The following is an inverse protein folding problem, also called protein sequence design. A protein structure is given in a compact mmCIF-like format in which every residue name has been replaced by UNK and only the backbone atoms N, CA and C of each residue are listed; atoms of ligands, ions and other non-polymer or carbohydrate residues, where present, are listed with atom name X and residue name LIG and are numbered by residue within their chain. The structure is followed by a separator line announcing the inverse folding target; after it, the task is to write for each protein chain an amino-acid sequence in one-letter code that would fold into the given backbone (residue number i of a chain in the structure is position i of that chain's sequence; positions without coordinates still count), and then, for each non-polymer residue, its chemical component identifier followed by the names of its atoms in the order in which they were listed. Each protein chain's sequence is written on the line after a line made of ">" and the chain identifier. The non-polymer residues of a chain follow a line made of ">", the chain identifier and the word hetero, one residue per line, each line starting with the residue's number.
data_IF_240688333553
#
_entry.id   IF_240688333553
#
_cell.length_a   1.000
_cell.length_b   1.000
_cell.length_c   1.000
_cell.angle_alpha   90.00
_cell.angle_beta   90.00
_cell.angle_gamma   90.00
#
_symmetry.space_group_name_H-M   'P 1'
#
loop_
_entity.id
_entity.type
_entity.pdbx_description
1 polymer ?
#
# COMPACT_ATOMS: atom_id res chain seq x y z
N UNK A 1 39.40 7.13 6.17
CA UNK A 1 38.32 7.88 6.97
C UNK A 1 37.83 8.96 6.36
N UNK A 2 38.11 9.45 5.30
CA UNK A 2 37.00 9.87 4.24
C UNK A 2 35.80 9.25 3.97
N UNK A 3 35.92 8.15 3.57
CA UNK A 3 34.57 7.19 2.91
C UNK A 3 33.58 7.05 4.28
N UNK A 4 33.92 7.35 5.57
CA UNK A 4 32.90 7.26 6.61
C UNK A 4 32.16 8.22 6.74
N UNK A 5 32.55 9.58 6.39
CA UNK A 5 31.16 10.81 6.16
C UNK A 5 30.52 10.31 4.64
N UNK A 6 30.42 9.85 4.19
CA UNK A 6 29.69 9.49 2.75
C UNK A 6 28.20 8.76 2.97
N UNK A 7 28.67 7.69 3.89
CA UNK A 7 27.77 6.81 4.24
C UNK A 7 26.70 7.47 5.06
N UNK A 8 27.22 8.32 5.90
CA UNK A 8 26.28 9.14 7.25
C UNK A 8 26.32 9.83 6.51
N UNK A 9 26.39 10.75 5.38
CA UNK A 9 25.47 11.54 4.84
C UNK A 9 24.00 11.17 3.96
N UNK A 10 24.61 9.82 3.71
CA UNK A 10 23.33 9.12 2.89
C UNK A 10 22.54 8.67 3.62
N UNK A 11 22.69 8.28 4.68
CA UNK A 11 21.45 7.96 6.01
C UNK A 11 20.62 9.05 6.49
N UNK A 12 21.29 9.89 6.44
CA UNK A 12 20.69 11.32 7.17
C UNK A 12 19.21 11.88 5.78
N UNK A 13 19.72 11.19 4.66
CA UNK A 13 18.72 11.69 4.06
C UNK A 13 17.30 10.45 3.43
N UNK A 14 17.55 8.90 3.98
CA UNK A 14 16.45 8.42 4.31
C UNK A 14 15.72 8.67 5.62
N UNK A 15 16.00 9.35 6.45
CA UNK A 15 15.09 9.64 7.21
C UNK A 15 14.50 11.22 7.36
N UNK A 16 14.68 12.08 6.56
CA UNK A 16 13.21 12.45 6.34
C UNK A 16 12.00 12.05 5.46
N UNK A 17 10.90 10.67 6.04
CA UNK A 17 10.01 10.20 5.58
C UNK A 17 9.10 11.37 6.78
N UNK A 18 8.64 12.72 6.40
CA UNK A 18 7.02 12.48 6.86
C UNK A 18 6.42 11.81 6.80
N UNK A 19 5.94 11.61 8.20
CA UNK A 19 4.74 10.24 8.39
C UNK A 19 3.79 10.40 7.82
N UNK A 20 3.53 10.28 6.50
CA UNK A 20 2.32 10.30 5.66
C UNK A 20 1.49 9.22 5.62
N UNK A 21 0.22 10.01 5.81
CA UNK A 21 -0.96 8.70 6.40
C UNK A 21 -1.33 8.10 5.55
N UNK A 22 -1.72 6.75 6.08
CA UNK A 22 -1.78 5.67 4.52
C UNK A 22 -2.87 6.02 3.14
N UNK A 23 -2.41 6.08 2.12
CA UNK A 23 -3.87 6.40 1.46
C UNK A 23 -4.09 5.12 1.07
N UNK A 24 -5.73 5.36 0.90
CA UNK A 24 -6.22 4.21 0.71
C UNK A 24 -7.57 4.68 -0.68
N UNK A 25 -7.62 3.67 -1.52
CA UNK A 25 -9.01 3.75 -2.47
C UNK A 25 -10.04 3.60 -1.50
N UNK A 26 -11.08 4.25 -1.77
CA UNK A 26 -12.52 4.29 -1.57
C UNK A 26 -13.49 4.99 -2.62
N UNK A 27 -14.45 3.08 -2.85
CA UNK A 27 -15.50 3.50 -3.42
C UNK A 27 -16.70 2.17 -3.06
N UNK A 28 -17.64 2.70 -3.06
CA UNK A 28 -18.63 1.74 -3.12
C UNK A 28 -19.18 0.81 -4.47
N UNK A 29 -19.43 -0.18 -4.85
CA UNK A 29 -20.49 -0.59 -5.94
C UNK A 29 -19.54 -0.63 -7.42
N UNK A 30 -20.50 0.01 -8.36
CA UNK A 30 -20.07 0.44 -9.30
C UNK A 30 -19.12 1.17 -10.01
N UNK A 31 -18.55 1.87 -8.76
CA UNK A 31 -17.79 3.11 -9.12
C UNK A 31 -16.28 2.55 -7.98
N UNK A 32 -16.02 1.40 -7.86
CA UNK A 32 -14.96 0.43 -7.49
C UNK A 32 -14.39 -0.49 -8.67
N UNK A 33 -15.95 -0.14 -10.01
CA UNK A 33 -15.14 -0.79 -10.99
C UNK A 33 -13.80 -0.12 -12.04
N UNK A 34 -13.34 1.04 -11.62
CA UNK A 34 -12.93 2.03 -12.07
C UNK A 34 -11.78 2.82 -11.08
N UNK A 35 -10.54 2.38 -11.22
CA UNK A 35 -9.87 3.01 -10.08
C UNK A 35 -9.06 4.32 -10.09
N UNK A 36 -9.70 5.02 -11.64
CA UNK A 36 -9.44 6.45 -12.20
C UNK A 36 -10.51 7.27 -11.43
N UNK A 37 -11.55 6.47 -11.26
CA UNK A 37 -13.06 6.90 -10.42
C UNK A 37 -13.04 7.11 -8.86
N UNK A 38 -12.21 6.31 -8.31
CA UNK A 38 -12.33 5.85 -7.12
C UNK A 38 -11.68 7.00 -6.69
N UNK A 39 -12.22 7.72 -4.99
CA UNK A 39 -11.20 8.92 -4.44
C UNK A 39 -10.03 7.95 -3.45
N UNK A 40 -9.43 8.56 -3.81
CA UNK A 40 -8.46 8.76 -2.59
C UNK A 40 -8.33 9.51 -1.24
N UNK A 41 -8.71 8.22 -0.40
CA UNK A 41 -8.67 9.12 1.34
C UNK A 41 -7.32 8.56 2.14
N UNK A 42 -6.98 9.35 2.93
CA UNK A 42 -5.74 9.28 3.63
C UNK A 42 -6.26 8.60 5.04
N UNK A 43 -5.93 7.35 5.27
CA UNK A 43 -6.47 7.08 6.69
C UNK A 43 -5.81 7.70 8.03
N UNK A 44 -6.66 8.35 8.59
CA UNK A 44 -5.87 9.31 9.72
C UNK A 44 -6.02 8.79 10.49
N UNK A 45 -5.56 8.67 12.12
CA UNK A 45 -5.47 7.75 13.05
C UNK A 45 -6.75 8.41 14.22
N UNK A 46 -7.40 9.03 13.57
CA UNK A 46 -8.55 8.47 14.16
C UNK A 46 -9.26 7.46 15.31
N UNK A 47 -9.06 6.51 14.33
CA UNK A 47 -9.31 4.88 14.37
C UNK A 47 -8.35 4.29 13.69
N UNK A 48 -7.86 3.01 14.80
CA UNK A 48 -6.69 1.93 14.36
C UNK A 48 -6.54 1.90 13.37
N UNK A 49 -7.10 2.36 11.83
CA UNK A 49 -6.94 2.15 10.72
C UNK A 49 -5.29 1.91 9.57
N UNK A 50 -4.69 1.09 10.35
CA UNK A 50 -3.76 1.13 9.86
C UNK A 50 -3.26 0.22 8.60
N UNK A 51 -4.30 -0.07 7.82
CA UNK A 51 -4.48 -0.86 6.71
C UNK A 51 -6.06 -0.77 5.70
N UNK A 52 -5.49 -0.42 4.66
CA UNK A 52 -6.73 -0.53 3.36
C UNK A 52 -7.24 -2.32 3.23
N UNK A 53 -8.46 -1.87 3.21
CA UNK A 53 -9.32 -3.28 2.10
C UNK A 53 -10.26 -3.36 1.07
N UNK A 54 -10.00 -4.44 0.66
CA UNK A 54 -10.92 -4.46 -0.67
C UNK A 54 -11.84 -5.95 -0.21
N UNK A 55 -13.01 -5.48 -0.31
CA UNK A 55 -14.44 -6.36 0.06
C UNK A 55 -14.80 -7.20 -2.05
N UNK A 56 -14.41 -7.99 -2.40
CA UNK A 56 -14.93 -8.50 -3.33
C UNK A 56 -16.24 -8.76 -4.26
N UNK A 57 -17.00 -8.60 -4.59
CA UNK A 57 -18.43 -8.69 -5.07
C UNK A 57 -18.75 -10.40 -5.01
N UNK A 58 -19.61 -11.07 -4.01
CA UNK A 58 -19.77 -12.32 -4.20
C UNK A 58 -21.32 -12.21 -4.90
N UNK A 59 -21.12 -12.39 -6.24
CA UNK A 59 -22.18 -13.21 -7.01
C UNK A 59 -23.61 -12.75 -6.74
N UNK A 60 -23.60 -11.34 -6.67
CA UNK A 60 -24.87 -10.53 -5.91
C UNK A 60 -25.85 -9.95 -4.75
N UNK A 61 -24.96 -10.24 -3.83
CA UNK A 61 -25.74 -9.79 -2.93
C UNK A 61 -24.55 -8.54 -2.13
N UNK A 62 -23.81 -8.19 -2.16
CA UNK A 62 -22.72 -7.86 -1.73
C UNK A 62 -21.78 -6.77 -2.59
N UNK A 63 -22.33 -5.28 -3.09
CA UNK A 63 -20.97 -4.42 -3.47
C UNK A 63 -19.74 -5.00 -3.80
N UNK A 64 -18.62 -4.42 -4.59
CA UNK A 64 -17.63 -4.23 -4.55
C UNK A 64 -17.38 -3.07 -3.92
N UNK A 65 -15.93 -3.39 -3.05
CA UNK A 65 -16.07 -1.95 -1.72
C UNK A 65 -14.66 -1.59 -1.10
N UNK A 66 -14.17 -0.61 -1.32
CA UNK A 66 -12.36 -0.70 -0.95
C UNK A 66 -12.33 0.45 0.01
N UNK A 67 -11.82 0.37 1.00
CA UNK A 67 -11.74 1.95 2.25
C UNK A 67 -10.55 1.61 2.64
N UNK A 68 -10.21 2.45 4.39
CA UNK A 68 -10.04 2.19 5.47
C UNK A 68 -10.55 0.95 6.04
N UNK A 69 -10.11 0.24 6.71
CA UNK A 69 -10.39 -0.56 7.48
C UNK A 69 -10.45 -0.18 8.84
N UNK A 70 -11.73 0.03 9.24
CA UNK A 70 -11.67 0.09 10.67
C UNK A 70 -12.24 -0.94 11.35
N UNK A 71 -11.63 -1.20 12.55
CA UNK A 71 -11.61 -2.17 13.93
C UNK A 71 -12.25 -3.11 13.26
N UNK A 72 -11.72 -3.99 12.80
CA UNK A 72 -12.15 -5.63 12.51
C UNK A 72 -13.09 -5.70 11.38
N UNK A 73 -13.33 -4.95 10.94
CA UNK A 73 -14.60 -4.49 9.65
C UNK A 73 -14.54 -6.10 8.59
N UNK A 74 -13.54 -6.45 7.93
CA UNK A 74 -13.61 -7.36 7.21
C UNK A 74 -13.11 -8.67 8.45
N UNK A 75 -12.98 -8.94 9.49
CA UNK A 75 -13.30 -10.19 10.38
C UNK A 75 -14.69 -10.54 10.61
N UNK A 76 -15.42 -9.62 10.38
CA UNK A 76 -16.70 -9.48 11.18
C UNK A 76 -17.69 -9.95 9.14
N UNK A 77 -16.88 -9.27 8.83
CA UNK A 77 -17.92 -9.79 7.34
C UNK A 77 -17.31 -11.36 6.62
N UNK A 78 -18.44 -11.98 6.84
CA UNK A 78 -18.30 -12.77 6.18
C UNK A 78 -18.27 -13.03 4.42
N UNK A 79 -16.93 -12.54 4.15
CA UNK A 79 -16.70 -12.64 2.58
C UNK A 79 -15.08 -12.49 2.16
N UNK A 80 -14.88 -12.39 0.87
CA UNK A 80 -14.17 -12.26 0.09
C UNK A 80 -13.31 -10.35 0.72
N UNK A 81 -12.56 -10.60 1.76
CA UNK A 81 -12.29 -9.25 2.22
C UNK A 81 -10.82 -9.44 2.72
N UNK A 82 -9.93 -8.57 1.71
CA UNK A 82 -8.26 -8.64 1.74
C UNK A 82 -8.22 -7.57 2.01
N UNK A 83 -6.88 -7.45 3.25
CA UNK A 83 -6.74 -6.63 3.87
C UNK A 83 -4.61 -6.54 3.37
N UNK A 84 -4.44 -4.92 3.31
CA UNK A 84 -2.98 -4.24 3.32
C UNK A 84 -2.99 -3.34 3.45
N UNK A 85 -1.29 -3.06 3.90
CA UNK A 85 -0.88 -1.98 5.03
C UNK A 85 -0.19 -1.10 4.13
N UNK A 86 0.21 -0.94 2.59
CA UNK A 86 0.56 0.01 1.96
C UNK A 86 0.26 0.90 1.21
N UNK A 87 0.16 2.01 0.42
CA UNK A 87 -0.32 2.94 0.06
C UNK A 87 -0.98 2.88 -1.48
N UNK A 88 -2.51 2.92 -1.46
CA UNK A 88 -2.90 2.29 -2.61
C UNK A 88 -3.06 0.90 -2.69
N UNK A 89 -3.01 0.10 -1.91
CA UNK A 89 -2.55 -1.05 -2.17
C UNK A 89 -3.70 -2.53 -2.51
N UNK A 90 -5.11 -1.51 -2.15
CA UNK A 90 -6.33 -1.98 -2.10
C UNK A 90 -6.53 -1.58 -3.89
N UNK A 91 -6.03 -1.05 -4.32
CA UNK A 91 -6.17 -0.88 -5.86
C UNK A 91 -6.18 -1.92 -6.99
N UNK A 92 -5.54 -3.20 -6.49
CA UNK A 92 -5.56 -4.28 -7.66
C UNK A 92 -4.30 -4.09 -8.86
N UNK A 93 -3.33 -4.31 -8.39
CA UNK A 93 -2.07 -4.22 -9.20
C UNK A 93 -0.83 -4.66 -8.82
N UNK A 94 -1.33 -6.02 -8.06
CA UNK A 94 -0.11 -6.32 -6.84
C UNK A 94 1.14 -7.13 -7.51
N UNK A 95 1.46 -6.82 -8.81
CA UNK A 95 2.82 -7.71 -9.20
C UNK A 95 3.97 -6.80 -9.67
N UNK A 96 3.54 -5.29 -10.09
CA UNK A 96 4.78 -4.40 -10.59
C UNK A 96 5.46 -3.90 -9.69
N UNK A 97 5.08 -4.00 -8.42
CA UNK A 97 6.25 -3.29 -7.72
C UNK A 97 7.44 -3.81 -7.06
N UNK A 98 7.18 -5.06 -6.87
CA UNK A 98 8.34 -6.08 -6.02
C UNK A 98 9.00 -6.47 -7.73
N UNK A 99 9.35 -6.15 -8.38
CA UNK A 99 10.39 -6.41 -9.68
C UNK A 99 11.19 -5.14 -9.11
N UNK A 100 10.59 -4.32 -9.65
CA UNK A 100 12.03 -3.03 -9.71
C UNK A 100 12.95 -3.34 -8.15
N UNK A 101 12.54 -3.60 -6.79
CA UNK A 101 13.68 -3.62 -5.82
C UNK A 101 14.48 -5.33 -6.29
N UNK A 102 13.63 -5.65 -6.74
CA UNK A 102 14.87 -6.98 -7.44
C UNK A 102 15.79 -7.06 -8.08
N UNK A 103 15.54 -6.02 -9.39
CA UNK A 103 16.63 -5.77 -10.24
C UNK A 103 17.43 -5.24 -9.55
N UNK A 104 17.19 -3.79 -8.83
CA UNK A 104 18.40 -3.36 -8.07
C UNK A 104 19.09 -3.55 -7.22
N UNK A 105 18.87 -4.80 -6.39
CA UNK A 105 19.64 -5.44 -5.76
C UNK A 105 20.89 -6.67 -6.57
N UNK A 106 19.91 -7.12 -8.04
CA UNK A 106 21.34 -7.58 -8.67
C UNK A 106 21.92 -7.24 -9.83
N UNK A 107 21.65 -5.90 -9.52
CA UNK A 107 22.81 -4.84 -10.35
C UNK A 107 23.75 -4.44 -9.31
N UNK A 108 23.11 -4.46 -8.23
CA UNK A 108 24.59 -3.94 -7.06
C UNK A 108 25.56 -5.28 -6.64
N UNK A 109 24.55 -6.26 -6.89
CA UNK A 109 25.78 -7.36 -6.52
C UNK A 109 26.67 -8.11 -7.81
N UNK A 110 26.06 -7.37 -8.85
CA UNK A 110 27.35 -7.58 -9.74
C UNK A 110 28.44 -6.51 -10.00
N UNK A 111 27.97 -5.25 -9.84
CA UNK A 111 29.11 -3.92 -9.32
C UNK A 111 29.79 -4.44 -8.54
N UNK A 112 29.54 -4.81 -7.29
CA UNK A 112 30.43 -5.56 -6.28
C UNK A 112 31.70 -6.57 -7.06
N UNK A 113 31.26 -7.45 -7.19
CA UNK A 113 31.80 -8.62 -7.72
C UNK A 113 32.76 -8.31 -8.78
N UNK A 114 33.11 -6.71 -9.88
CA UNK A 114 33.99 -6.69 -10.60
C UNK A 114 34.66 -5.69 -10.05
#
# INVERSE_FOLDING_TARGET
>A
MKSFIVISAILAVFSIRSSESLQCYNCLGNECKSLKDSDLVPCTSSVLSMACYKLNSNNDNIPEQRGCNLENYCDVIRGDCQKCYTDKCNGSGSIARAIGSLVLLILVVLAVKS
#
